data_IF_165815413634
#
_entry.id   IF_165815413634
#
_cell.length_a   1.000
_cell.length_b   1.000
_cell.length_c   1.000
_cell.angle_alpha   90.00
_cell.angle_beta   90.00
_cell.angle_gamma   90.00
#
_symmetry.space_group_name_H-M   'P 1'
#
loop_
_entity.id
_entity.type
_entity.pdbx_description
1 polymer ?
#
# COMPACT_ATOMS: atom_id res chain seq x y z
N UNK A 1 17.60 -0.46 -7.95
CA UNK A 1 16.73 0.49 -7.06
C UNK A 1 15.72 1.63 -8.02
N UNK A 2 15.49 0.96 -9.29
CA UNK A 2 15.04 2.22 -10.31
C UNK A 2 13.59 1.75 -10.90
N UNK A 3 13.15 0.03 -10.79
CA UNK A 3 12.10 -0.56 -10.72
C UNK A 3 10.99 -0.14 -9.93
N UNK A 4 11.49 -0.08 -8.90
CA UNK A 4 10.63 0.09 -7.64
C UNK A 4 9.51 1.66 -7.68
N UNK A 5 10.66 2.75 -8.24
CA UNK A 5 9.84 3.65 -8.23
C UNK A 5 9.11 3.83 -9.57
N UNK A 6 8.68 3.36 -10.77
CA UNK A 6 8.39 3.39 -11.28
C UNK A 6 6.83 2.42 -11.39
N UNK A 7 6.62 1.76 -10.45
CA UNK A 7 5.52 1.24 -9.48
C UNK A 7 4.54 1.73 -8.63
N UNK A 8 5.31 2.90 -8.16
CA UNK A 8 4.07 3.85 -7.51
C UNK A 8 3.28 3.82 -8.00
N UNK A 9 2.71 4.52 -9.07
CA UNK A 9 1.37 4.65 -9.49
C UNK A 9 0.38 3.69 -10.02
N UNK A 10 1.14 2.26 -9.81
CA UNK A 10 0.33 1.30 -9.36
C UNK A 10 0.52 0.56 -7.96
N UNK A 11 1.26 0.71 -7.35
CA UNK A 11 1.28 0.67 -6.01
C UNK A 11 -0.54 1.16 -5.68
N UNK A 12 -0.13 2.28 -5.58
CA UNK A 12 -1.25 3.59 -5.45
C UNK A 12 -2.73 2.85 -6.11
N UNK A 13 -2.80 2.75 -7.09
CA UNK A 13 -4.31 2.11 -7.82
C UNK A 13 -4.41 0.89 -6.61
N UNK A 14 -3.81 0.02 -6.93
CA UNK A 14 -4.05 -1.01 -5.94
C UNK A 14 -4.31 -0.94 -4.51
N UNK A 15 -3.67 -0.17 -3.87
CA UNK A 15 -3.96 0.61 -2.74
C UNK A 15 -5.30 0.29 -2.44
N UNK A 16 -5.81 2.11 -3.43
CA UNK A 16 -7.26 2.28 -3.28
C UNK A 16 -8.51 1.44 -3.94
N UNK A 17 -8.22 0.63 -4.62
CA UNK A 17 -8.98 -0.67 -5.30
C UNK A 17 -8.88 -1.56 -3.78
N UNK A 18 -7.83 -1.93 -3.22
CA UNK A 18 -8.29 -2.56 -2.05
C UNK A 18 -9.10 -1.56 -1.18
N UNK A 19 -8.83 -0.91 -0.70
CA UNK A 19 -9.53 -0.18 0.51
C UNK A 19 -11.03 0.20 0.44
N UNK A 20 -11.46 0.51 -1.36
CA UNK A 20 -12.70 0.36 -1.60
C UNK A 20 -13.21 -0.64 -1.56
N UNK A 21 -12.48 -1.94 -1.35
CA UNK A 21 -13.41 -3.02 -0.94
C UNK A 21 -14.01 -3.15 1.05
N UNK A 22 -13.49 -2.39 1.86
CA UNK A 22 -13.44 -2.09 2.86
C UNK A 22 -14.62 -0.73 2.80
N UNK A 23 -14.89 -0.39 2.01
CA UNK A 23 -16.18 1.03 2.48
C UNK A 23 -14.69 1.89 2.39
N UNK A 24 -13.69 2.18 2.59
CA UNK A 24 -12.83 3.40 3.08
C UNK A 24 -12.27 3.56 1.46
N UNK A 25 -12.68 4.93 1.48
CA UNK A 25 -12.25 5.76 0.86
C UNK A 25 -11.99 7.23 1.18
N UNK A 26 -10.08 6.99 1.81
CA UNK A 26 -9.53 8.33 2.05
C UNK A 26 -9.36 9.43 1.49
N UNK A 27 -9.39 10.77 1.59
CA UNK A 27 -9.21 12.01 0.57
C UNK A 27 -7.37 11.62 0.82
N UNK A 28 -6.74 11.03 -0.53
CA UNK A 28 -5.83 11.48 -0.80
C UNK A 28 -5.14 12.66 -0.88
N UNK A 29 -5.93 13.72 -1.36
CA UNK A 29 -5.34 14.87 -1.05
C UNK A 29 -4.85 15.47 0.14
N UNK A 30 -5.51 15.35 1.13
CA UNK A 30 -5.44 15.48 2.09
C UNK A 30 -4.47 15.01 3.35
N UNK A 31 -4.88 13.29 2.99
CA UNK A 31 -3.80 12.02 3.41
C UNK A 31 -3.16 11.45 2.72
N UNK A 32 -2.16 12.20 2.33
CA UNK A 32 -0.82 12.26 1.53
C UNK A 32 -0.17 11.49 2.08
N UNK A 33 0.41 11.68 3.40
CA UNK A 33 1.26 10.84 3.94
C UNK A 33 1.03 9.55 4.68
N UNK A 34 -0.37 9.31 5.00
CA UNK A 34 -0.86 8.06 4.62
C UNK A 34 -0.64 7.22 3.77
N UNK A 35 -0.97 7.75 2.33
CA UNK A 35 -0.31 6.76 1.11
C UNK A 35 1.34 6.85 1.28
N UNK A 36 1.70 7.79 1.48
CA UNK A 36 3.43 7.42 1.44
C UNK A 36 3.89 6.46 2.36
N UNK A 37 3.30 6.53 3.44
CA UNK A 37 3.57 5.52 4.43
C UNK A 37 3.14 4.03 3.98
N UNK A 38 2.16 3.85 3.41
CA UNK A 38 1.28 2.44 2.89
C UNK A 38 2.26 2.25 1.69
N UNK A 39 2.87 3.03 0.61
CA UNK A 39 3.39 2.77 0.26
C UNK A 39 5.29 2.28 0.20
N UNK A 40 5.48 2.73 1.19
CA UNK A 40 7.05 2.82 1.61
C UNK A 40 7.15 1.37 2.70
N UNK A 41 5.66 1.26 2.75
CA UNK A 41 6.14 -0.04 3.83
C UNK A 41 5.77 -1.21 2.71
N UNK A 42 4.94 -1.41 1.75
CA UNK A 42 4.92 -2.38 0.93
C UNK A 42 6.21 -2.28 0.04
N UNK A 43 6.96 -1.20 -0.54
CA UNK A 43 8.43 -0.87 -0.78
C UNK A 43 8.98 -2.01 -0.42
N UNK A 44 9.25 -1.36 1.10
CA UNK A 44 9.97 -2.54 2.43
C UNK A 44 10.13 -3.67 2.09
N UNK A 45 8.95 -4.32 2.31
CA UNK A 45 8.66 -6.08 2.44
C UNK A 45 8.83 -6.51 0.95
N UNK A 46 8.50 -5.93 -0.06
CA UNK A 46 9.14 -6.01 -1.44
C UNK A 46 10.02 -6.01 -1.58
N UNK A 47 10.88 -5.55 -1.51
CA UNK A 47 12.62 -4.90 -1.16
C UNK A 47 13.32 -6.52 -0.38
N UNK A 48 12.73 -6.78 0.56
CA UNK A 48 13.84 -7.64 1.72
C UNK A 48 13.00 -9.38 2.02
N UNK A 49 11.76 -9.34 1.58
CA UNK A 49 11.44 -10.61 1.38
C UNK A 49 11.00 -11.65 0.20
N UNK A 50 11.00 -10.58 -1.29
CA UNK A 50 10.89 -11.05 -2.71
C UNK A 50 9.21 -11.28 -2.13
N UNK A 51 8.64 -10.76 -1.73
CA UNK A 51 7.23 -11.47 -1.70
C UNK A 51 6.87 -10.51 -2.87
N UNK A 52 5.67 -11.40 -3.47
CA UNK A 52 4.63 -11.24 -4.51
C UNK A 52 3.97 -9.70 -4.44
N UNK A 53 4.04 -8.76 -4.82
CA UNK A 53 3.37 -7.35 -4.88
C UNK A 53 1.82 -7.33 -4.59
N UNK A 54 1.43 -7.84 -5.04
CA UNK A 54 -0.08 -8.33 -4.49
C UNK A 54 -0.76 -8.34 -3.71
N UNK A 55 0.12 -9.89 -3.09
CA UNK A 55 -0.05 -10.14 -1.84
C UNK A 55 0.57 -9.31 -0.86
N UNK A 56 1.65 -8.59 -0.91
CA UNK A 56 2.09 -7.68 0.16
C UNK A 56 0.87 -6.14 0.61
N UNK A 57 0.10 -5.87 -0.91
CA UNK A 57 -0.37 -5.14 -1.18
C UNK A 57 -1.70 -5.46 0.02
N UNK A 58 -2.16 -6.66 -0.46
CA UNK A 58 -3.65 -6.62 0.45
C UNK A 58 -3.37 -7.36 1.94
N UNK A 59 -2.19 -7.85 1.89
CA UNK A 59 -2.13 -8.00 3.95
C UNK A 59 -1.68 -6.53 4.35
N UNK A 60 -0.74 -5.55 3.68
CA UNK A 60 -0.61 -4.39 4.30
C UNK A 60 -2.11 -3.35 4.38
N UNK A 61 -3.05 -3.30 3.69
CA UNK A 61 -4.06 -2.92 4.17
C UNK A 61 -4.89 -3.90 4.44
N UNK A 62 -4.99 -5.45 4.48
CA UNK A 62 -5.69 -5.68 5.65
C UNK A 62 -5.43 -4.96 7.60
N UNK A 63 -3.83 -5.36 7.23
CA UNK A 63 -3.66 -5.04 8.78
C UNK A 63 -3.96 -3.24 9.16
N UNK A 64 -4.01 -2.43 8.22
CA UNK A 64 -4.31 -1.30 8.02
C UNK A 64 -5.34 -1.19 8.62
N UNK A 65 -6.53 -1.43 7.97
CA UNK A 65 -8.18 -1.72 7.91
C UNK A 65 -8.49 -1.99 9.28
N UNK A 66 -7.93 -3.11 10.08
CA UNK A 66 -8.15 -4.09 11.13
C UNK A 66 -7.68 -3.44 12.42
N UNK A 67 -6.69 -1.70 11.61
CA UNK A 67 -5.94 -1.84 12.92
C UNK A 67 -4.70 -2.24 13.59
N UNK A 68 -3.95 -3.71 13.05
CA UNK A 68 -2.89 -4.60 13.54
C UNK A 68 -1.38 -3.55 13.61
N UNK A 69 -1.60 -2.09 13.29
CA UNK A 69 -0.74 -1.22 13.10
C UNK A 69 0.20 -1.60 14.39
N UNK A 70 0.74 -2.50 15.24
CA UNK A 70 1.48 -2.50 16.41
C UNK A 70 2.91 -2.10 15.55
#
# INVERSE_FOLDING_TARGET
>A
MEEIRLQQPFIQKRIEQSLAKYDYEPDWKEEKELLLRLINRIEKRCANEGEDLYEVIEDEIYSFVTGNNE
#
